data_IF_686949073032
#
_entry.id   IF_686949073032
#
_cell.length_a   1.000
_cell.length_b   1.000
_cell.length_c   1.000
_cell.angle_alpha   90.00
_cell.angle_beta   90.00
_cell.angle_gamma   90.00
#
_symmetry.space_group_name_H-M   'P 1'
#
loop_
_entity.id
_entity.type
_entity.pdbx_description
1 polymer ?
#
# COMPACT_ATOMS: atom_id res chain seq x y z
N UNK A 1 3.61 35.21 -45.57
CA UNK A 1 2.89 34.50 -45.17
C UNK A 1 3.11 35.23 -43.39
N UNK A 2 1.51 36.47 -43.64
CA UNK A 2 2.05 37.45 -42.31
C UNK A 2 0.87 36.17 -41.01
N UNK A 3 1.62 36.37 -39.81
CA UNK A 3 0.52 37.04 -38.40
C UNK A 3 1.83 38.19 -37.84
N UNK A 4 1.60 39.32 -37.44
CA UNK A 4 1.74 40.03 -35.60
C UNK A 4 0.53 40.30 -35.42
N UNK A 5 -0.03 40.68 -34.39
CA UNK A 5 0.05 40.92 -33.23
C UNK A 5 0.58 42.19 -32.94
N UNK A 6 -0.35 42.96 -31.85
CA UNK A 6 -1.41 43.58 -31.39
C UNK A 6 -1.95 44.99 -31.57
N UNK A 7 -2.91 45.66 -31.11
CA UNK A 7 -2.88 46.63 -29.81
C UNK A 7 -4.00 47.11 -29.27
N UNK A 8 -4.13 47.00 -28.21
CA UNK A 8 -5.32 47.47 -27.00
C UNK A 8 -6.28 48.74 -27.05
N UNK A 9 -7.20 49.11 -26.94
CA UNK A 9 -7.97 50.57 -26.65
C UNK A 9 -9.71 50.27 -26.76
N UNK A 10 -10.12 49.87 -25.87
CA UNK A 10 -10.46 50.57 -24.23
C UNK A 10 -11.51 51.84 -24.75
N UNK A 11 -13.07 51.52 -24.28
CA UNK A 11 -14.20 52.76 -23.50
C UNK A 11 -15.02 53.09 -24.54
N UNK A 12 -16.17 53.41 -24.49
CA UNK A 12 -17.11 53.24 -23.76
C UNK A 12 -18.33 53.03 -24.51
N UNK A 13 -20.08 52.79 -24.36
CA UNK A 13 -21.13 53.59 -23.40
C UNK A 13 -22.42 52.94 -23.37
N UNK A 14 -22.79 53.94 -22.31
CA UNK A 14 -23.73 53.50 -21.42
C UNK A 14 -24.97 53.63 -21.74
N UNK A 15 -26.16 52.48 -21.18
CA UNK A 15 -27.35 52.76 -21.04
C UNK A 15 -28.33 52.02 -21.26
N UNK A 16 -29.07 51.21 -19.73
CA UNK A 16 -30.59 51.45 -19.90
C UNK A 16 -30.89 51.07 -18.46
N UNK A 17 -32.20 52.16 -18.37
CA UNK A 17 -33.44 51.91 -16.59
C UNK A 17 -34.54 52.44 -17.32
N UNK A 18 -35.55 52.24 -16.45
CA UNK A 18 -35.84 51.53 -14.96
C UNK A 18 -37.11 50.69 -15.18
N UNK A 19 -37.60 49.88 -14.68
CA UNK A 19 -38.49 49.05 -13.95
C UNK A 19 -39.01 47.75 -13.68
N UNK A 20 -38.58 47.53 -12.65
CA UNK A 20 -40.18 47.55 -11.56
C UNK A 20 -41.14 47.10 -10.84
N UNK A 21 -40.83 45.70 -10.84
CA UNK A 21 -41.65 44.92 -10.24
C UNK A 21 -41.67 44.75 -8.70
N UNK A 22 -42.59 44.53 -7.81
CA UNK A 22 -43.05 44.64 -6.35
C UNK A 22 -42.32 43.41 -5.81
N UNK A 23 -41.86 43.27 -4.96
CA UNK A 23 -41.61 42.41 -3.45
C UNK A 23 -43.26 41.77 -3.55
N UNK A 24 -43.49 40.73 -3.44
CA UNK A 24 -44.19 39.68 -2.43
C UNK A 24 -43.81 38.51 -2.33
N UNK A 25 -42.27 38.04 -1.42
CA UNK A 25 -42.15 37.45 -0.93
C UNK A 25 -43.56 36.49 -0.02
N UNK A 26 -44.07 35.54 -0.47
CA UNK A 26 -44.74 34.67 0.00
C UNK A 26 -44.00 34.37 1.10
N UNK A 27 -43.73 34.44 2.60
CA UNK A 27 -43.28 33.88 3.74
C UNK A 27 -44.21 32.12 3.80
N UNK A 28 -43.88 31.42 3.33
CA UNK A 28 -43.98 29.63 3.77
C UNK A 28 -43.17 29.65 4.68
N UNK A 29 -43.17 29.90 5.76
CA UNK A 29 -42.77 29.92 6.92
C UNK A 29 -43.02 28.33 6.94
N UNK A 30 -42.73 27.20 6.38
CA UNK A 30 -42.76 25.95 6.54
C UNK A 30 -42.44 25.63 7.69
N UNK A 31 -43.29 25.51 8.92
CA UNK A 31 -42.72 24.92 10.59
C UNK A 31 -41.46 24.36 10.81
N UNK A 32 -40.82 24.84 10.59
CA UNK A 32 -39.22 24.19 11.36
C UNK A 32 -39.66 22.95 12.02
N UNK A 33 -39.60 21.66 11.53
CA UNK A 33 -40.29 20.70 12.48
C UNK A 33 -39.21 20.49 13.56
N UNK A 34 -39.71 20.25 14.54
CA UNK A 34 -38.92 20.53 16.28
C UNK A 34 -38.05 19.41 15.98
N UNK A 35 -38.25 17.94 15.40
CA UNK A 35 -37.74 16.71 15.33
C UNK A 35 -36.68 16.98 14.01
N UNK A 36 -36.56 18.00 13.31
CA UNK A 36 -35.53 17.93 12.09
C UNK A 36 -34.28 17.41 13.01
N UNK A 37 -33.40 16.69 12.45
CA UNK A 37 -32.36 16.35 12.74
C UNK A 37 -31.55 17.77 12.38
N UNK A 38 -30.27 18.54 13.27
CA UNK A 38 -29.62 19.19 12.90
C UNK A 38 -29.08 18.02 12.10
N UNK A 39 -28.43 18.61 10.61
CA UNK A 39 -27.81 17.99 9.94
C UNK A 39 -26.49 18.14 10.48
N UNK A 40 -25.57 17.12 11.14
CA UNK A 40 -24.21 17.29 11.55
C UNK A 40 -23.68 17.99 10.65
N UNK A 41 -22.81 19.44 10.99
CA UNK A 41 -22.47 20.08 10.44
C UNK A 41 -21.55 19.30 8.84
N UNK A 42 -21.29 19.81 7.77
CA UNK A 42 -20.85 18.62 6.87
C UNK A 42 -19.70 19.51 6.95
N UNK A 43 -18.59 18.76 7.95
CA UNK A 43 -16.89 19.12 8.13
C UNK A 43 -15.83 19.00 7.26
N UNK A 44 -16.02 20.32 6.21
CA UNK A 44 -14.99 20.16 5.32
C UNK A 44 -14.04 19.91 5.96
N UNK A 45 -13.20 18.60 5.50
CA UNK A 45 -11.67 18.30 6.31
C UNK A 45 -11.21 19.49 6.14
N UNK A 46 -10.41 20.30 7.35
CA UNK A 46 -9.45 21.38 7.39
C UNK A 46 -8.19 20.61 6.79
N UNK A 47 -7.39 20.87 5.60
CA UNK A 47 -6.48 20.48 5.24
C UNK A 47 -5.48 21.16 6.33
N UNK A 48 -4.73 20.77 6.77
CA UNK A 48 -3.48 21.05 7.77
C UNK A 48 -2.27 20.13 7.48
N UNK A 49 -1.65 21.11 6.99
CA UNK A 49 0.09 19.93 6.98
C UNK A 49 0.17 18.94 7.82
N UNK A 50 0.49 17.60 7.58
CA UNK A 50 0.46 16.62 8.85
C UNK A 50 1.94 17.29 9.27
N UNK A 51 2.05 16.42 10.88
CA UNK A 51 3.47 16.91 11.86
C UNK A 51 4.56 15.65 10.88
N UNK A 52 5.59 16.17 11.18
CA UNK A 52 6.34 15.83 10.32
C UNK A 52 7.64 15.43 11.17
N UNK A 53 8.18 13.77 12.13
CA UNK A 53 8.84 13.55 12.94
C UNK A 53 9.67 14.44 12.81
N UNK A 54 10.59 15.09 14.44
CA UNK A 54 12.00 15.41 14.35
C UNK A 54 12.87 14.53 14.76
N UNK A 55 12.49 13.56 15.15
CA UNK A 55 13.42 12.24 15.10
C UNK A 55 12.37 10.85 14.81
N UNK A 56 13.01 9.94 14.21
CA UNK A 56 12.57 8.97 13.60
C UNK A 56 13.66 8.05 13.26
N UNK A 57 13.46 5.91 13.01
CA UNK A 57 14.52 5.34 12.98
C UNK A 57 13.77 4.38 11.99
N UNK A 58 14.94 3.77 11.29
CA UNK A 58 14.29 2.36 10.48
C UNK A 58 14.86 1.29 10.66
N UNK A 59 14.09 0.28 11.54
CA UNK A 59 14.85 -0.40 12.54
C UNK A 59 15.77 -0.71 13.01
N UNK A 60 16.61 0.49 13.92
CA UNK A 60 17.17 1.60 14.71
C UNK A 60 18.38 1.67 14.04
N UNK A 61 18.49 2.28 12.42
CA UNK A 61 19.09 2.56 11.74
C UNK A 61 18.37 4.33 11.89
N UNK A 62 18.92 5.24 12.51
CA UNK A 62 18.54 6.79 12.56
C UNK A 62 18.71 7.58 11.01
N UNK A 63 17.17 8.17 11.11
CA UNK A 63 17.31 9.04 9.79
C UNK A 63 18.10 10.31 10.26
N UNK A 64 18.53 10.64 9.50
CA UNK A 64 19.34 12.16 9.34
C UNK A 64 18.84 13.16 8.76
N UNK A 65 17.82 13.96 10.11
CA UNK A 65 17.04 14.85 9.64
C UNK A 65 17.61 16.09 9.33
N UNK A 66 18.63 16.17 10.04
CA UNK A 66 19.88 17.64 9.48
C UNK A 66 20.15 17.59 8.38
N UNK A 67 19.95 16.33 7.69
CA UNK A 67 21.16 16.44 6.10
C UNK A 67 19.94 17.21 4.89
N UNK A 68 20.62 17.74 4.09
CA UNK A 68 19.76 17.66 3.10
C UNK A 68 19.04 17.29 2.45
N UNK A 69 17.14 18.27 2.19
CA UNK A 69 16.63 17.05 2.07
C UNK A 69 15.60 16.19 2.39
N UNK A 70 16.42 15.53 3.62
CA UNK A 70 15.58 14.54 4.61
C UNK A 70 14.01 14.54 4.86
N UNK A 71 14.31 15.72 5.45
CA UNK A 71 13.26 16.26 6.06
C UNK A 71 12.28 16.78 5.00
N UNK A 72 12.26 17.42 4.10
CA UNK A 72 11.62 17.67 2.94
C UNK A 72 11.15 16.56 2.11
N UNK A 73 11.37 15.99 1.87
CA UNK A 73 11.30 14.53 1.14
C UNK A 73 10.25 13.40 2.09
N UNK A 74 10.98 13.54 3.50
CA UNK A 74 9.90 12.68 4.61
C UNK A 74 8.40 13.44 4.48
N UNK A 75 8.31 14.60 4.44
CA UNK A 75 6.75 15.79 4.87
C UNK A 75 6.41 15.21 3.26
N UNK A 76 7.33 15.44 2.37
CA UNK A 76 5.93 15.40 1.00
C UNK A 76 5.60 13.59 0.93
N UNK A 77 6.34 12.75 1.12
CA UNK A 77 5.18 11.53 1.29
C UNK A 77 4.66 11.23 2.79
N UNK A 78 4.93 12.21 3.84
CA UNK A 78 3.40 12.02 4.84
C UNK A 78 2.50 13.20 3.98
N UNK A 79 2.65 13.96 3.99
CA UNK A 79 1.63 14.48 3.12
C UNK A 79 0.52 13.73 1.96
N UNK A 80 1.52 13.31 0.93
CA UNK A 80 0.82 12.33 0.05
C UNK A 80 -0.12 11.22 0.98
N UNK A 81 0.11 10.43 1.94
CA UNK A 81 -0.21 9.13 2.60
C UNK A 81 -1.15 9.89 3.23
N UNK A 82 -1.11 10.84 4.11
CA UNK A 82 -2.24 11.47 4.59
C UNK A 82 -3.31 11.73 3.78
N UNK A 83 -3.27 12.51 3.02
CA UNK A 83 -4.35 13.07 1.94
C UNK A 83 -4.83 11.83 0.82
N UNK A 84 -4.20 10.94 0.51
CA UNK A 84 -4.34 9.68 -0.18
C UNK A 84 -5.39 8.95 0.86
N UNK A 85 -6.14 9.43 1.87
CA UNK A 85 -7.01 9.04 2.46
C UNK A 85 -7.36 7.38 2.20
N UNK A 86 -8.43 7.42 1.36
CA UNK A 86 -9.35 5.92 0.98
C UNK A 86 -8.26 5.17 0.73
N UNK A 87 -7.20 5.30 0.43
CA UNK A 87 -6.27 4.35 -0.04
C UNK A 87 -5.41 3.59 1.75
N UNK A 88 -5.14 4.63 2.42
CA UNK A 88 -4.33 4.75 3.77
C UNK A 88 -5.80 3.99 4.76
N UNK A 89 -6.58 4.28 4.89
CA UNK A 89 -7.70 3.52 5.60
C UNK A 89 -8.04 2.55 5.19
N UNK A 90 -7.82 2.08 4.06
CA UNK A 90 -8.12 0.49 3.45
C UNK A 90 -6.77 -0.19 4.32
N UNK A 91 -5.78 0.76 4.06
CA UNK A 91 -4.20 -0.57 4.40
C UNK A 91 -4.73 -0.80 6.07
N UNK A 92 -4.91 0.32 6.45
CA UNK A 92 -5.30 0.12 8.20
C UNK A 92 -6.35 -0.88 7.76
N UNK A 93 -7.37 -0.73 7.32
CA UNK A 93 -8.31 -1.67 7.95
C UNK A 93 -7.97 -3.39 7.21
N UNK A 94 -6.81 -3.56 6.38
CA UNK A 94 -6.29 -4.79 5.85
C UNK A 94 -5.35 -5.17 6.72
N UNK A 95 -4.59 -4.31 7.28
CA UNK A 95 -3.39 -4.77 8.20
C UNK A 95 -3.61 -5.61 9.67
N UNK A 96 -5.19 -5.08 10.18
CA UNK A 96 -5.50 -6.05 11.03
C UNK A 96 -6.21 -7.47 10.74
N UNK A 97 -6.25 -7.59 9.35
CA UNK A 97 -6.24 -9.01 8.32
C UNK A 97 -4.88 -9.56 8.87
N UNK A 98 -4.30 -9.23 8.09
CA UNK A 98 -2.46 -9.52 7.71
C UNK A 98 -1.64 -9.54 8.35
N UNK A 99 -1.49 -8.30 9.47
CA UNK A 99 -0.32 -8.28 10.09
C UNK A 99 0.06 -9.16 10.96
N UNK A 100 -0.95 -10.04 11.72
CA UNK A 100 -0.73 -11.08 12.48
C UNK A 100 -0.35 -12.28 11.73
N UNK A 101 0.04 -12.18 10.63
CA UNK A 101 0.40 -13.69 9.70
C UNK A 101 1.84 -13.13 9.32
N UNK A 102 2.15 -12.03 9.15
CA UNK A 102 3.26 -10.92 8.63
C UNK A 102 4.14 -10.81 9.68
N UNK A 103 4.04 -10.23 10.74
CA UNK A 103 4.65 -9.67 11.77
C UNK A 103 5.17 -11.17 12.80
N UNK A 104 4.30 -12.60 12.49
CA UNK A 104 4.69 -13.58 13.22
C UNK A 104 6.21 -14.00 11.95
N UNK A 105 5.71 -14.40 10.90
CA UNK A 105 7.06 -14.74 10.61
C UNK A 105 8.06 -13.90 10.46
N UNK A 106 7.92 -12.72 10.67
CA UNK A 106 9.26 -11.23 10.54
C UNK A 106 10.12 -12.02 11.80
N UNK A 107 9.10 -11.89 12.88
CA UNK A 107 9.84 -12.40 14.24
C UNK A 107 10.43 -13.36 14.07
N UNK A 108 10.06 -14.75 13.28
CA UNK A 108 10.45 -15.72 13.43
C UNK A 108 12.25 -15.60 12.70
N UNK A 109 11.88 -15.24 11.47
CA UNK A 109 13.18 -15.23 10.70
C UNK A 109 14.04 -13.71 10.94
N UNK A 110 13.95 -13.24 12.60
CA UNK A 110 14.83 -11.62 12.95
C UNK A 110 14.48 -10.72 11.95
N UNK A 111 13.87 -10.42 11.56
CA UNK A 111 13.76 -9.40 10.31
C UNK A 111 12.64 -8.13 11.33
N UNK A 112 13.12 -7.51 11.54
CA UNK A 112 12.86 -5.75 12.13
C UNK A 112 11.03 -5.56 11.77
N UNK A 113 10.53 -5.23 12.73
CA UNK A 113 9.08 -5.72 12.77
C UNK A 113 8.70 -4.50 11.65
N UNK A 114 9.26 -3.38 11.45
CA UNK A 114 9.21 -1.87 10.43
C UNK A 114 8.72 -2.68 8.99
N UNK A 115 9.78 -3.49 8.72
CA UNK A 115 9.43 -4.18 7.24
C UNK A 115 7.94 -4.65 7.03
N UNK A 116 7.24 -4.88 7.80
CA UNK A 116 5.92 -5.08 7.87
C UNK A 116 5.02 -4.05 6.47
N UNK A 117 5.75 -2.86 6.76
CA UNK A 117 5.31 -1.73 6.19
C UNK A 117 5.64 -1.54 4.51
N UNK A 118 6.99 -2.17 4.22
CA UNK A 118 6.98 -2.43 3.07
C UNK A 118 5.82 -3.38 2.28
N UNK A 119 5.20 -4.36 2.78
CA UNK A 119 4.07 -5.29 2.31
C UNK A 119 2.73 -3.85 1.86
N UNK A 120 2.56 -2.62 2.67
CA UNK A 120 1.81 -1.74 2.89
C UNK A 120 1.84 -0.56 1.48
N UNK A 121 3.46 -0.60 1.47
CA UNK A 121 3.69 0.32 0.30
C UNK A 121 3.98 -0.43 -1.13
N UNK A 122 4.01 -1.93 -1.18
CA UNK A 122 4.04 -2.02 -2.43
C UNK A 122 2.45 -2.73 -2.86
N UNK A 123 1.71 -3.12 -2.54
CA UNK A 123 0.17 -3.36 -2.23
C UNK A 123 -0.52 -3.12 -1.33
N UNK A 124 -0.85 -2.08 -0.97
CA UNK A 124 -1.65 -2.05 0.27
C UNK A 124 -2.49 -3.04 0.87
N UNK A 125 -1.46 -4.50 1.20
CA UNK A 125 -1.87 -5.48 1.54
C UNK A 125 -3.35 -6.35 0.70
N UNK A 126 -3.06 -6.89 -0.41
CA UNK A 126 -3.35 -7.03 -1.45
C UNK A 126 -2.67 -8.11 -2.51
N UNK A 127 -4.10 -8.01 -3.23
CA UNK A 127 -3.24 -9.28 -4.49
C UNK A 127 -3.56 -8.56 -5.25
N UNK A 128 -2.21 -7.53 -5.88
CA UNK A 128 -2.22 -6.42 -6.91
C UNK A 128 -1.25 -7.15 -7.86
N UNK A 129 -0.85 -6.64 -9.33
CA UNK A 129 -0.23 -6.78 -10.30
C UNK A 129 0.23 -5.59 -10.47
N UNK A 130 2.02 -5.03 -10.47
CA UNK A 130 2.42 -4.20 -11.15
C UNK A 130 1.93 -3.78 -12.40
N UNK A 131 2.42 -2.83 -13.32
CA UNK A 131 2.66 -2.92 -14.68
C UNK A 131 3.72 -3.54 -15.20
N UNK A 132 4.70 -3.81 -14.35
CA UNK A 132 6.22 -4.53 -14.81
C UNK A 132 5.73 -5.77 -14.55
N UNK A 133 4.85 -6.23 -13.81
CA UNK A 133 4.57 -7.82 -13.63
C UNK A 133 5.23 -8.37 -11.95
N UNK A 134 5.35 -7.39 -10.93
CA UNK A 134 5.38 -7.48 -10.04
C UNK A 134 3.78 -7.82 -9.28
N UNK A 135 3.96 -9.16 -8.47
CA UNK A 135 2.98 -9.24 -8.22
C UNK A 135 2.91 -10.08 -6.33
N UNK A 136 1.60 -9.77 -5.64
CA UNK A 136 0.97 -10.13 -4.57
C UNK A 136 1.56 -9.53 -3.60
N UNK A 137 1.51 -9.29 -2.38
CA UNK A 137 1.59 -8.51 -0.73
C UNK A 137 3.04 -8.35 -1.05
N UNK A 138 4.05 -8.98 -1.63
CA UNK A 138 5.26 -8.31 -1.75
C UNK A 138 6.31 -7.65 -2.63
N UNK A 139 5.06 -7.86 -3.60
CA UNK A 139 5.69 -7.46 -5.47
C UNK A 139 6.41 -8.17 -6.06
N UNK A 140 6.46 -9.36 -5.45
CA UNK A 140 7.92 -10.13 -6.39
C UNK A 140 7.98 -10.32 -7.67
N UNK A 141 9.19 -9.98 -8.66
CA UNK A 141 8.89 -10.13 -9.71
C UNK A 141 8.62 -11.39 -10.26
N UNK A 142 8.94 -11.98 -11.49
CA UNK A 142 8.78 -13.60 -12.00
C UNK A 142 9.98 -14.29 -11.88
N UNK A 143 10.68 -13.44 -12.70
CA UNK A 143 12.43 -13.78 -12.50
C UNK A 143 13.05 -14.05 -10.73
N UNK A 144 12.46 -13.09 -10.46
CA UNK A 144 13.38 -12.95 -8.90
C UNK A 144 12.65 -13.82 -7.80
N UNK A 145 11.29 -13.76 -7.53
CA UNK A 145 10.63 -15.47 -6.71
C UNK A 145 11.26 -16.62 -6.67
N UNK A 146 11.31 -16.87 -7.62
CA UNK A 146 12.07 -18.39 -7.68
C UNK A 146 13.35 -18.78 -6.97
N UNK A 147 14.29 -17.50 -7.06
CA UNK A 147 15.55 -17.09 -6.63
C UNK A 147 15.27 -17.42 -4.87
N UNK A 148 14.34 -16.84 -4.56
CA UNK A 148 13.83 -17.02 -2.74
C UNK A 148 13.13 -18.32 -2.55
N UNK A 149 12.70 -19.67 -3.63
CA UNK A 149 11.99 -20.35 -3.08
C UNK A 149 10.34 -20.30 -3.36
N UNK A 150 9.91 -19.16 -4.44
CA UNK A 150 8.54 -19.23 -4.55
C UNK A 150 8.24 -20.01 -5.70
N UNK A 151 7.40 -21.11 -5.79
CA UNK A 151 6.83 -21.77 -7.14
C UNK A 151 6.36 -21.00 -7.94
N UNK A 152 6.54 -20.98 -9.51
CA UNK A 152 5.26 -20.42 -9.98
C UNK A 152 5.28 -21.17 -11.21
N UNK A 153 4.05 -21.48 -11.71
CA UNK A 153 3.64 -22.24 -12.71
C UNK A 153 2.63 -21.81 -13.89
N UNK A 154 1.87 -22.51 -14.33
CA UNK A 154 0.45 -21.72 -14.94
C UNK A 154 -0.89 -22.24 -13.77
N UNK A 155 -0.55 -23.09 -12.99
CA UNK A 155 -1.36 -23.43 -12.22
C UNK A 155 -1.36 -22.86 -10.39
N UNK A 156 -0.09 -22.62 -10.11
CA UNK A 156 0.34 -22.10 -8.69
C UNK A 156 1.42 -20.95 -9.13
N UNK A 157 0.98 -19.27 -8.08
CA UNK A 157 1.76 -18.69 -8.46
C UNK A 157 2.04 -17.85 -7.30
N UNK A 158 2.75 -18.54 -5.96
CA UNK A 158 3.34 -18.21 -4.75
C UNK A 158 3.90 -17.34 -4.62
N UNK A 159 3.70 -16.09 -5.03
CA UNK A 159 3.56 -14.75 -5.20
C UNK A 159 2.82 -14.26 -4.77
N UNK A 160 1.65 -14.80 -4.65
CA UNK A 160 0.04 -14.61 -4.05
C UNK A 160 -0.09 -15.22 -2.53
N UNK A 161 0.92 -16.22 -2.34
CA UNK A 161 0.86 -16.86 -1.02
C UNK A 161 1.48 -16.14 0.13
N UNK A 162 0.47 -15.14 1.07
CA UNK A 162 1.39 -14.04 1.94
C UNK A 162 1.94 -14.90 2.22
N UNK A 163 1.90 -16.04 3.26
CA UNK A 163 3.05 -16.77 3.81
C UNK A 163 4.25 -16.93 3.37
N UNK A 164 4.83 -17.71 1.65
CA UNK A 164 5.50 -18.32 1.40
C UNK A 164 6.31 -16.61 0.78
N UNK A 165 5.72 -15.50 -0.08
CA UNK A 165 6.09 -14.85 -0.40
C UNK A 165 6.57 -13.64 1.24
N UNK A 166 6.33 -13.90 2.22
CA UNK A 166 6.76 -13.08 3.20
C UNK A 166 8.03 -14.20 3.60
N UNK A 167 8.03 -14.88 4.06
CA UNK A 167 9.58 -15.86 3.75
C UNK A 167 10.04 -15.24 2.91
N UNK A 168 9.92 -15.15 2.00
CA UNK A 168 10.90 -14.78 0.38
C UNK A 168 11.50 -13.43 0.74
N UNK A 169 10.56 -12.80 1.37
CA UNK A 169 11.07 -11.20 1.67
C UNK A 169 11.69 -11.41 2.12
N UNK A 170 11.44 -11.56 3.91
CA UNK A 170 12.48 -11.82 4.87
C UNK A 170 13.88 -12.00 4.49
N UNK A 171 14.02 -13.00 3.14
CA UNK A 171 15.15 -13.74 2.71
C UNK A 171 15.91 -12.76 2.07
N UNK A 172 15.71 -12.01 1.31
CA UNK A 172 15.43 -10.74 0.38
C UNK A 172 16.27 -9.84 1.48
N UNK A 173 15.13 -8.90 2.34
CA UNK A 173 16.14 -8.15 3.29
C UNK A 173 17.05 -8.29 4.13
N UNK A 174 17.10 -9.69 4.39
CA UNK A 174 18.59 -10.04 5.25
C UNK A 174 19.54 -10.17 4.44
N UNK A 175 19.35 -10.80 3.37
CA UNK A 175 20.51 -10.34 2.58
C UNK A 175 21.10 -9.48 1.58
N UNK A 176 20.23 -8.22 1.74
CA UNK A 176 20.11 -7.28 1.39
C UNK A 176 21.05 -6.50 2.63
N UNK A 177 20.46 -6.68 4.06
CA UNK A 177 20.84 -5.77 5.18
C UNK A 177 22.70 -6.25 5.45
N UNK A 178 22.52 -7.57 4.99
CA UNK A 178 23.91 -8.12 5.33
C UNK A 178 25.00 -7.94 4.24
N UNK A 179 24.36 -7.06 3.24
CA UNK A 179 25.62 -6.95 1.90
C UNK A 179 25.68 -5.50 2.13
N UNK A 180 24.88 -4.36 2.63
CA UNK A 180 24.84 -3.30 3.00
C UNK A 180 25.03 -2.53 3.79
N UNK A 181 24.85 -2.96 5.07
CA UNK A 181 24.67 -2.95 7.06
C UNK A 181 24.26 -1.67 6.71
N UNK A 182 23.38 -1.54 6.09
CA UNK A 182 22.16 -0.46 6.21
C UNK A 182 20.41 -1.30 5.85
N UNK A 183 19.41 -1.28 6.50
CA UNK A 183 17.88 -1.39 6.72
C UNK A 183 17.54 -0.07 5.66
N UNK A 184 18.06 1.08 5.20
CA UNK A 184 17.38 2.03 4.35
C UNK A 184 18.53 1.48 3.26
N UNK A 185 19.69 1.34 2.80
CA UNK A 185 19.90 0.68 1.50
C UNK A 185 18.84 -0.92 1.21
N UNK A 186 19.23 -1.70 2.14
CA UNK A 186 18.24 -2.88 2.05
C UNK A 186 16.63 -2.11 1.48
N UNK A 187 15.95 -1.27 1.77
CA UNK A 187 14.94 -1.31 1.39
C UNK A 187 14.89 -0.44 0.20
N UNK A 188 15.98 0.50 -0.15
CA UNK A 188 16.03 0.82 -1.19
C UNK A 188 16.70 0.11 -2.44
N UNK A 189 17.24 -1.27 -2.10
CA UNK A 189 17.27 -2.55 -2.87
C UNK A 189 16.26 -3.00 -2.85
N UNK A 190 14.92 -3.14 -2.60
CA UNK A 190 13.77 -4.08 -2.73
C UNK A 190 13.75 -3.51 -4.04
N UNK A 191 13.43 -2.40 -3.93
CA UNK A 191 12.67 -1.62 -5.09
C UNK A 191 13.70 -1.53 -6.46
N UNK A 192 14.85 -1.12 -6.44
CA UNK A 192 15.90 -0.78 -7.40
C UNK A 192 16.82 -2.81 -7.91
N UNK A 193 16.62 -2.89 -7.04
CA UNK A 193 17.48 -4.35 -7.05
C UNK A 193 18.78 -3.99 -6.48
N UNK A 194 19.66 -4.79 -5.50
CA UNK A 194 20.63 -5.07 -5.01
C UNK A 194 22.21 -4.21 -6.07
N UNK A 195 22.20 -4.79 -7.30
CA UNK A 195 22.92 -4.33 -8.20
C UNK A 195 22.66 -2.89 -8.24
N UNK A 196 21.68 -2.29 -8.55
CA UNK A 196 21.07 -0.93 -8.79
C UNK A 196 21.91 -0.04 -8.15
N UNK A 197 21.46 -0.25 -6.41
CA UNK A 197 21.39 0.52 -5.21
C UNK A 197 23.23 0.29 -5.57
N UNK A 198 24.04 -0.78 -5.36
CA UNK A 198 25.90 -1.19 -4.92
C UNK A 198 26.45 0.42 -6.67
N UNK A 199 25.82 -0.09 -7.80
CA UNK A 199 26.32 0.61 -8.69
C UNK A 199 26.08 2.22 -8.40
N UNK A 200 25.36 2.98 -8.19
CA UNK A 200 24.72 3.96 -8.15
C UNK A 200 25.77 4.88 -6.45
N UNK A 201 25.91 3.91 -5.53
CA UNK A 201 26.93 3.99 -4.47
C UNK A 201 28.25 4.26 -5.10
N UNK A 202 28.58 3.20 -5.42
CA UNK A 202 30.52 3.12 -6.50
C UNK A 202 30.20 4.55 -6.91
N UNK A 203 29.26 4.87 -8.17
CA UNK A 203 29.25 5.83 -9.22
C UNK A 203 29.07 7.31 -8.64
N UNK A 204 28.33 7.38 -7.47
CA UNK A 204 28.15 8.83 -6.74
C UNK A 204 29.55 8.67 -5.81
N UNK A 205 30.09 7.54 -5.13
CA UNK A 205 30.90 7.87 -4.04
C UNK A 205 30.62 8.38 -3.02
N UNK A 206 29.19 7.61 -2.51
CA UNK A 206 28.65 7.71 -0.96
C UNK A 206 28.30 6.95 -0.54
N UNK A 207 28.23 6.36 0.80
CA UNK A 207 27.93 5.77 1.11
C UNK A 207 26.54 4.92 2.21
N UNK A 208 25.67 5.99 2.26
CA UNK A 208 24.18 6.21 2.42
C UNK A 208 23.06 6.17 1.46
N UNK A 209 22.12 5.81 1.76
CA UNK A 209 20.60 6.12 1.26
C UNK A 209 20.19 7.80 1.37
N UNK A 210 20.66 8.21 2.21
CA UNK A 210 20.37 9.50 2.55
C UNK A 210 21.16 10.97 1.40
N UNK A 211 22.34 10.01 0.68
CA UNK A 211 23.29 11.30 -0.04
C UNK A 211 22.88 10.48 -1.33
N UNK A 212 22.31 9.51 -1.55
CA UNK A 212 22.36 8.74 -2.86
C UNK A 212 21.21 9.82 -3.85
N UNK A 213 21.79 10.41 -4.65
CA UNK A 213 20.65 10.64 -6.12
C UNK A 213 20.11 9.59 -6.93
N UNK A 214 19.21 9.15 -6.37
CA UNK A 214 18.24 8.12 -6.92
C UNK A 214 16.89 8.81 -8.42
N UNK A 215 16.60 7.83 -9.09
CA UNK A 215 15.59 8.07 -9.98
C UNK A 215 14.58 8.14 -8.82
N UNK A 216 13.23 8.39 -9.56
CA UNK A 216 12.67 9.73 -8.20
C UNK A 216 11.48 8.58 -7.74
N UNK A 217 11.35 7.30 -8.56
CA UNK A 217 10.76 6.09 -7.59
C UNK A 217 11.41 5.61 -6.27
N UNK A 218 12.30 4.92 -6.24
CA UNK A 218 13.36 4.70 -5.28
C UNK A 218 13.63 5.87 -4.29
N UNK A 219 13.90 7.08 -4.83
CA UNK A 219 14.40 8.04 -4.16
C UNK A 219 13.19 8.73 -2.70
N UNK A 220 12.05 8.25 -2.84
CA UNK A 220 10.93 8.10 -2.45
C UNK A 220 10.35 7.13 -1.71
N UNK A 221 11.10 5.98 -1.77
CA UNK A 221 10.35 4.64 -1.44
C UNK A 221 11.03 4.41 0.50
N UNK A 222 12.05 4.97 1.01
CA UNK A 222 12.22 4.34 2.28
C UNK A 222 11.39 5.84 2.90
N UNK A 223 11.57 7.11 2.37
CA UNK A 223 10.43 8.04 3.04
C UNK A 223 9.26 8.24 3.04
N UNK A 224 8.43 6.84 2.05
CA UNK A 224 7.10 6.37 2.13
C UNK A 224 7.41 5.44 2.85
N UNK A 225 8.24 4.35 3.22
CA UNK A 225 7.89 3.55 4.37
C UNK A 225 7.88 4.31 5.73
N UNK A 226 9.23 5.27 5.81
CA UNK A 226 8.72 6.06 7.04
C UNK A 226 7.40 6.54 6.98
N UNK A 227 6.86 7.22 6.37
CA UNK A 227 5.48 8.00 6.43
C UNK A 227 4.28 6.74 6.84
N UNK A 228 4.79 5.89 5.99
CA UNK A 228 3.71 4.44 6.46
C UNK A 228 3.35 3.86 7.77
N UNK A 229 5.24 4.17 8.13
CA UNK A 229 5.08 3.71 9.62
C UNK A 229 4.34 5.25 10.33
N UNK A 230 5.14 5.76 10.38
CA UNK A 230 4.78 6.86 11.43
C UNK A 230 3.05 7.34 11.42
N UNK A 231 2.11 7.27 10.45
CA UNK A 231 0.73 6.85 10.19
C UNK A 231 0.13 6.02 10.75
N UNK A 232 0.57 4.37 10.88
CA UNK A 232 0.23 3.00 11.41
C UNK A 232 0.64 3.55 12.83
N UNK A 233 1.55 3.13 13.40
CA UNK A 233 2.04 3.73 14.76
C UNK A 233 0.83 4.90 15.61
N UNK A 234 1.04 5.96 14.95
CA UNK A 234 -0.64 7.36 15.27
C UNK A 234 -1.38 7.82 14.08
N UNK A 235 -2.63 6.25 13.75
CA UNK A 235 -3.13 7.28 12.91
C UNK A 235 -4.17 8.24 13.08
N UNK A 236 -4.16 8.03 14.72
CA UNK A 236 -5.61 9.47 14.99
C UNK A 236 -4.61 10.86 15.03
N UNK A 237 -3.78 11.09 15.22
CA UNK A 237 -2.76 12.74 14.64
C UNK A 237 -2.75 12.44 13.28
N UNK A 238 -2.80 11.77 12.95
CA UNK A 238 -2.98 12.08 11.23
C UNK A 238 -4.42 12.16 10.40
N UNK A 239 -5.32 11.93 11.47
CA UNK A 239 -6.51 11.64 10.86
C UNK A 239 -7.46 10.95 10.53
N UNK A 240 -6.75 9.54 10.86
CA UNK A 240 -7.44 8.41 10.54
C UNK A 240 -8.12 7.61 11.77
N UNK A 241 -9.61 8.34 12.07
CA UNK A 241 -9.75 6.99 13.28
C UNK A 241 -10.72 6.15 12.56
N UNK A 242 -9.90 5.07 13.04
CA UNK A 242 -11.04 3.93 12.25
C UNK A 242 -11.81 3.09 13.49
N UNK A 243 -13.36 3.00 13.75
CA UNK A 243 -13.30 1.82 14.67
C UNK A 243 -13.31 0.76 14.58
N UNK A 244 -12.73 -0.06 15.78
CA UNK A 244 -12.38 -1.46 15.23
C UNK A 244 -13.73 -2.62 14.70
N UNK A 245 -14.77 -1.95 14.69
CA UNK A 245 -15.79 -3.08 14.00
C UNK A 245 -15.49 -3.14 12.24
N UNK A 246 -14.79 -1.41 12.28
CA UNK A 246 -14.64 -1.48 10.42
C UNK A 246 -13.45 -2.25 10.27
N UNK A 247 -12.54 -2.38 10.92
CA UNK A 247 -11.25 -3.33 10.28
C UNK A 247 -11.69 -4.89 10.17
N UNK A 248 -10.95 -4.79 8.93
CA UNK A 248 -11.08 -6.25 8.21
C UNK A 248 -10.08 -7.30 9.22
N UNK A 249 -11.38 -8.03 10.13
CA UNK A 249 -10.81 -9.39 10.32
C UNK A 249 -10.48 -9.95 10.19
N UNK A 250 -9.09 -11.15 10.40
CA UNK A 250 -8.44 -12.35 9.92
C UNK A 250 -9.76 -13.18 9.68
N UNK A 251 -9.40 -14.19 8.39
CA UNK A 251 -10.32 -15.57 7.81
C UNK A 251 -10.11 -16.47 8.97
N UNK A 252 -11.27 -16.72 9.02
CA UNK A 252 -11.51 -18.13 9.97
C UNK A 252 -11.64 -19.51 9.15
N UNK A 253 -10.75 -20.11 8.85
CA UNK A 253 -10.16 -21.29 8.09
C UNK A 253 -9.48 -22.49 8.82
N UNK A 254 -9.79 -23.87 7.92
CA UNK A 254 -9.79 -24.58 8.05
C UNK A 254 -7.85 -25.36 6.98
N UNK A 255 -7.35 -25.55 7.18
CA UNK A 255 -5.92 -26.38 6.06
C UNK A 255 -6.39 -27.32 5.83
N UNK A 256 -6.97 -28.13 4.35
CA UNK A 256 -6.75 -29.19 3.81
C UNK A 256 -5.79 -29.49 3.00
N UNK A 257 -4.67 -30.41 3.52
CA UNK A 257 -3.55 -30.98 2.93
C UNK A 257 -4.16 -31.84 1.68
N UNK A 258 -4.01 -31.51 0.50
CA UNK A 258 -4.54 -32.54 -0.72
C UNK A 258 -2.88 -33.00 -1.13
N UNK A 259 -2.88 -34.31 -1.40
CA UNK A 259 -1.93 -34.91 -2.16
C UNK A 259 -1.80 -35.59 -3.24
N UNK A 260 -2.90 -35.40 -4.00
CA UNK A 260 -3.42 -35.80 -5.29
C UNK A 260 -4.11 -34.14 -6.40
N UNK A 261 -3.78 -34.91 -7.30
CA UNK A 261 -4.43 -33.62 -8.68
C UNK A 261 -5.92 -33.84 -8.07
N UNK A 262 -6.21 -32.49 -8.51
CA UNK A 262 -7.74 -31.98 -8.55
C UNK A 262 -8.28 -31.06 -9.78
N UNK A 263 -8.69 -31.61 -11.05
CA UNK A 263 -9.16 -31.48 -11.85
C UNK A 263 -10.38 -30.24 -12.12
N UNK A 264 -11.07 -30.09 -11.08
CA UNK A 264 -12.24 -28.98 -10.83
C UNK A 264 -11.60 -28.61 -9.70
N UNK A 265 -11.50 -27.88 -9.56
CA UNK A 265 -11.66 -26.71 -7.93
C UNK A 265 -12.89 -26.23 -7.55
N UNK A 266 -13.70 -26.57 -8.05
CA UNK A 266 -15.10 -26.09 -8.38
C UNK A 266 -15.62 -27.31 -7.57
N UNK A 267 -16.11 -28.55 -7.98
CA UNK A 267 -16.28 -29.87 -7.59
C UNK A 267 -15.55 -29.99 -6.28
N UNK A 268 -14.18 -29.74 -6.14
CA UNK A 268 -13.69 -29.68 -4.78
C UNK A 268 -13.96 -28.68 -3.85
N UNK A 269 -14.16 -27.88 -3.95
CA UNK A 269 -14.54 -26.29 -3.38
C UNK A 269 -16.20 -26.94 -2.41
N UNK A 270 -17.03 -27.57 -3.48
CA UNK A 270 -18.18 -27.67 -3.27
C UNK A 270 -18.23 -28.97 -1.85
N UNK A 271 -17.49 -30.38 -2.37
CA UNK A 271 -16.88 -31.28 -1.56
C UNK A 271 -16.41 -30.69 -0.37
N UNK A 272 -15.81 -29.99 -0.10
CA UNK A 272 -15.38 -29.39 1.41
C UNK A 272 -16.20 -28.32 1.78
N UNK A 273 -17.16 -28.35 1.18
CA UNK A 273 -18.08 -27.33 2.12
C UNK A 273 -18.27 -26.21 1.40
N UNK A 274 -17.49 -25.22 0.57
CA UNK A 274 -17.26 -23.93 0.18
C UNK A 274 -17.61 -23.39 -1.62
N UNK A 275 -17.66 -22.85 -2.37
CA UNK A 275 -17.42 -22.14 -3.43
C UNK A 275 -16.39 -22.13 -4.08
N UNK A 276 -15.92 -21.79 -5.13
CA UNK A 276 -14.77 -21.54 -5.59
C UNK A 276 -14.39 -19.41 -5.21
N UNK A 277 -15.25 -18.82 -5.49
CA UNK A 277 -15.04 -17.74 -5.16
C UNK A 277 -14.34 -17.49 -3.66
N UNK A 278 -14.93 -18.56 -2.87
CA UNK A 278 -14.21 -18.59 -1.16
C UNK A 278 -13.09 -18.99 -1.34
N UNK A 279 -12.69 -20.13 -2.26
CA UNK A 279 -11.58 -20.92 -1.95
C UNK A 279 -10.32 -20.65 -2.73
N UNK A 280 -10.67 -19.73 -4.17
CA UNK A 280 -9.64 -18.66 -4.83
C UNK A 280 -9.54 -17.47 -4.05
N UNK A 281 -10.06 -16.99 -2.98
CA UNK A 281 -10.10 -15.47 -2.32
C UNK A 281 -8.84 -15.94 -1.39
N UNK A 282 -9.19 -17.20 -0.31
CA UNK A 282 -8.68 -17.05 0.62
C UNK A 282 -7.35 -18.62 0.28
N UNK A 283 -6.82 -19.04 -1.10
CA UNK A 283 -5.69 -19.70 -2.27
C UNK A 283 -5.49 -18.74 -3.63
N UNK A 284 -5.20 -17.80 -3.10
CA UNK A 284 -5.19 -16.63 -4.92
C UNK A 284 -3.54 -16.96 -5.57
N UNK A 285 -3.21 -17.80 -5.34
CA UNK A 285 -2.47 -18.53 -5.40
C UNK A 285 -2.26 -19.25 -6.02
N UNK A 286 -3.85 -19.55 -6.46
CA UNK A 286 -4.62 -20.88 -7.65
C UNK A 286 -4.63 -20.21 -8.95
N UNK A 287 -3.94 -20.32 -9.58
CA UNK A 287 -4.23 -19.76 -10.77
C UNK A 287 -4.97 -20.54 -11.83
N UNK A 288 -5.50 -21.08 -12.01
CA UNK A 288 -6.12 -21.84 -13.17
C UNK A 288 -7.44 -22.43 -12.19
N UNK A 289 -8.43 -23.34 -13.04
CA UNK A 289 -9.36 -24.09 -11.88
C UNK A 289 -9.39 -25.50 -11.73
N UNK A 290 -7.81 -25.97 -12.10
CA UNK A 290 -7.34 -27.15 -11.32
C UNK A 290 -6.12 -27.44 -10.64
N UNK A 291 -5.52 -28.43 -10.16
CA UNK A 291 -4.21 -28.56 -9.47
C UNK A 291 -3.38 -29.40 -9.85
N UNK A 292 -2.29 -29.54 -10.49
CA UNK A 292 -1.51 -30.64 -10.79
C UNK A 292 -0.36 -31.43 -9.74
N UNK A 293 -0.67 -31.85 -8.84
CA UNK A 293 0.39 -32.69 -8.01
C UNK A 293 1.48 -33.58 -8.69
N UNK A 294 2.62 -33.25 -8.30
CA UNK A 294 3.79 -34.65 -8.68
C UNK A 294 3.63 -35.70 -7.20
N UNK A 295 4.36 -36.76 -8.22
CA UNK A 295 3.64 -38.07 -6.91
C UNK A 295 4.76 -37.92 -5.46
N UNK A 296 3.87 -37.39 -4.35
CA UNK A 296 4.49 -37.33 -3.17
C UNK A 296 4.64 -35.77 -2.86
N UNK A 297 4.11 -34.91 -3.63
CA UNK A 297 3.61 -33.77 -3.48
C UNK A 297 2.83 -33.52 -2.80
N UNK A 298 2.74 -32.49 -1.51
CA UNK A 298 1.80 -31.88 -1.01
C UNK A 298 1.08 -30.28 -0.79
N UNK A 299 -0.07 -30.08 -0.50
CA UNK A 299 -0.16 -28.69 -0.51
C UNK A 299 -1.46 -27.89 0.67
N UNK A 300 -1.19 -27.15 1.59
CA UNK A 300 -2.14 -26.84 2.41
C UNK A 300 -2.92 -25.75 1.65
N UNK A 301 -4.44 -26.45 1.42
CA UNK A 301 -5.41 -25.34 0.82
C UNK A 301 -6.47 -24.94 2.10
N UNK A 302 -6.47 -23.91 2.08
CA UNK A 302 -7.23 -22.95 2.86
C UNK A 302 -8.64 -23.25 2.68
N UNK A 303 -9.05 -23.61 3.67
CA UNK A 303 -11.36 -23.67 2.99
C UNK A 303 -11.78 -22.82 4.47
N UNK A 304 -13.14 -22.15 4.08
CA UNK A 304 -13.16 -22.04 5.30
C UNK A 304 -13.91 -22.86 6.70
N UNK A 305 -14.29 -21.82 7.86
CA UNK A 305 -14.84 -22.96 8.61
C UNK A 305 -16.12 -22.77 8.25
#
# INVERSE_FOLDING_TARGET
MHVNYPNLGFIWKLTFLIAGGLLLSSLVSSPVDPNARVAEPIVWAQNRAPEVPSQDDLAGEAVPFESFGVREQLDREMVVNTYHHSSTMLYLKRASRWFPVIESILKEKGLPDDFKYLAVIESGLSQVVSPAGAAGFWQFMKGTAPQYGLRITEEIDERYHVVKSTYAACDYLLDANKEFGSWALAAASYNMGKAGVRRDLEEQKVDTYWELHLNSETARYVYRLLAIKAIFEDPESYGFSIQPDALYQPFETRTVWVTSSIDDLSAFALEKGANLKALKTLNPWLRSNRLTLAVGDSIGVKIPI
#
